data_IF_154460289591
#
_entry.id   IF_154460289591
#
_cell.length_a   1.000
_cell.length_b   1.000
_cell.length_c   1.000
_cell.angle_alpha   90.00
_cell.angle_beta   90.00
_cell.angle_gamma   90.00
#
_symmetry.space_group_name_H-M   'P 1'
#
loop_
_entity.id
_entity.type
_entity.pdbx_description
1 polymer ?
#
# COMPACT_ATOMS: atom_id res chain seq x y z
N UNK A 1 27.09 -1.44 -32.49
CA UNK A 1 27.29 -2.06 -31.27
C UNK A 1 28.21 -1.78 -30.14
N UNK A 2 29.51 -1.54 -30.26
CA UNK A 2 30.82 -1.32 -29.45
C UNK A 2 30.43 0.35 -28.69
N UNK A 3 29.50 1.13 -30.24
CA UNK A 3 29.50 2.56 -29.67
C UNK A 3 28.30 2.97 -28.65
N UNK A 4 27.47 1.91 -28.70
CA UNK A 4 26.06 1.97 -28.00
C UNK A 4 26.39 2.21 -26.25
N UNK A 5 27.21 0.78 -26.55
CA UNK A 5 27.52 0.30 -25.13
C UNK A 5 28.00 0.83 -24.15
N UNK A 6 29.97 1.64 -24.84
CA UNK A 6 30.49 2.96 -24.29
C UNK A 6 29.71 3.93 -23.74
N UNK A 7 28.82 4.23 -24.52
CA UNK A 7 27.91 5.56 -24.67
C UNK A 7 27.05 5.77 -23.50
N UNK A 8 26.47 4.14 -23.16
CA UNK A 8 25.75 3.98 -21.75
C UNK A 8 26.43 3.67 -20.52
N UNK A 9 27.77 3.21 -20.58
CA UNK A 9 28.64 3.06 -19.51
C UNK A 9 29.41 4.29 -19.09
N UNK A 10 29.67 5.43 -19.82
CA UNK A 10 30.01 6.57 -19.48
C UNK A 10 28.68 7.34 -19.11
N UNK A 11 27.30 7.38 -19.44
CA UNK A 11 26.49 8.16 -18.74
C UNK A 11 26.26 7.37 -17.27
N UNK A 12 26.11 6.10 -17.54
CA UNK A 12 26.19 5.33 -16.06
C UNK A 12 27.63 5.97 -14.66
N UNK A 13 28.39 5.81 -15.55
CA UNK A 13 29.64 6.74 -14.48
C UNK A 13 29.37 8.06 -14.07
N UNK A 14 29.44 8.98 -15.43
CA UNK A 14 28.84 10.11 -14.93
C UNK A 14 27.04 10.41 -14.05
N UNK A 15 26.36 9.48 -13.99
CA UNK A 15 25.18 9.56 -12.94
C UNK A 15 26.05 8.80 -11.62
N UNK A 16 26.35 7.86 -11.58
CA UNK A 16 26.95 7.69 -9.89
C UNK A 16 27.85 9.00 -9.77
N UNK A 17 28.97 9.19 -10.05
CA UNK A 17 29.95 10.34 -9.85
C UNK A 17 28.65 11.66 -9.42
N UNK A 18 27.99 11.93 -10.42
CA UNK A 18 26.51 12.79 -9.36
C UNK A 18 25.56 12.58 -7.99
N UNK A 19 25.35 11.15 -8.55
CA UNK A 19 25.07 10.64 -6.87
C UNK A 19 26.16 11.02 -5.88
N UNK A 20 27.07 10.48 -6.18
CA UNK A 20 27.86 10.71 -5.02
C UNK A 20 27.81 12.35 -4.39
N UNK A 21 28.25 12.99 -5.35
CA UNK A 21 28.02 14.50 -5.16
C UNK A 21 26.94 14.85 -4.24
N UNK A 22 25.82 14.56 -4.76
CA UNK A 22 24.90 14.71 -4.30
C UNK A 22 24.48 13.89 -2.70
N UNK A 23 25.17 12.91 -2.67
CA UNK A 23 25.16 12.68 -0.97
C UNK A 23 26.14 13.03 -0.15
N UNK A 24 26.70 13.71 -0.82
CA UNK A 24 27.81 14.62 -0.27
C UNK A 24 27.46 15.91 0.19
N UNK A 25 27.19 16.34 -0.92
CA UNK A 25 26.59 17.67 -0.75
C UNK A 25 25.36 17.56 0.76
N UNK A 26 24.43 16.60 0.93
CA UNK A 26 23.07 16.23 1.96
C UNK A 26 23.59 16.14 2.99
N UNK A 27 24.80 15.34 2.92
CA UNK A 27 25.77 14.95 4.49
C UNK A 27 26.14 16.37 4.94
N UNK A 28 26.78 17.17 4.49
CA UNK A 28 26.62 18.70 4.65
C UNK A 28 25.99 19.49 5.54
N UNK A 29 24.69 19.35 4.37
CA UNK A 29 23.32 20.30 4.99
C UNK A 29 22.80 19.64 6.23
N UNK A 30 23.01 18.31 6.58
CA UNK A 30 22.70 17.70 7.56
C UNK A 30 23.47 17.87 8.81
N UNK A 31 25.08 17.91 8.30
CA UNK A 31 26.36 18.62 9.48
C UNK A 31 25.65 19.94 9.84
N UNK A 32 25.30 20.74 9.43
CA UNK A 32 25.16 22.21 9.21
C UNK A 32 24.06 22.33 9.98
N UNK A 33 22.34 21.77 9.91
CA UNK A 33 21.23 21.26 10.66
C UNK A 33 21.80 21.12 12.12
N UNK A 34 22.69 20.04 12.29
CA UNK A 34 22.73 19.46 13.43
C UNK A 34 23.48 20.47 14.60
N UNK A 35 24.73 21.15 13.83
CA UNK A 35 25.46 21.83 14.59
C UNK A 35 24.58 22.89 14.94
N UNK A 36 23.88 23.55 13.74
CA UNK A 36 22.75 25.09 14.39
C UNK A 36 22.02 24.51 15.35
N UNK A 37 21.30 23.51 15.68
CA UNK A 37 19.71 22.64 16.04
C UNK A 37 20.33 22.11 17.58
N UNK A 38 21.73 21.60 17.74
CA UNK A 38 22.36 21.26 18.94
C UNK A 38 21.48 19.74 19.14
N UNK A 39 21.22 18.89 18.27
CA UNK A 39 19.81 17.84 18.60
C UNK A 39 20.14 17.28 17.10
N UNK A 40 20.25 15.68 17.32
CA UNK A 40 19.70 14.29 16.51
C UNK A 40 19.07 14.64 14.80
N UNK A 41 19.32 14.67 14.24
CA UNK A 41 18.58 15.10 13.10
C UNK A 41 17.70 13.76 12.81
N UNK A 42 16.80 13.69 12.24
CA UNK A 42 15.57 12.58 12.12
C UNK A 42 15.20 13.21 10.39
N UNK A 43 15.61 11.88 9.40
CA UNK A 43 14.77 12.22 7.92
C UNK A 43 13.78 11.51 8.17
N UNK A 44 12.78 11.65 7.39
CA UNK A 44 11.60 10.72 7.08
C UNK A 44 11.43 10.94 6.10
N UNK A 45 11.49 10.12 4.44
CA UNK A 45 11.53 9.66 3.50
C UNK A 45 10.12 8.95 3.18
N UNK A 46 9.21 9.52 2.63
CA UNK A 46 7.65 8.97 2.85
C UNK A 46 7.78 8.98 1.21
N UNK A 47 6.34 7.93 0.83
CA UNK A 47 6.42 7.82 -0.67
C UNK A 47 6.88 6.78 -1.63
N UNK A 48 8.07 6.78 -0.56
CA UNK A 48 8.59 5.44 -1.20
C UNK A 48 7.73 4.06 -1.86
N UNK A 49 6.80 3.96 -0.55
CA UNK A 49 6.05 2.49 -0.69
C UNK A 49 5.09 2.48 -2.07
N UNK A 50 4.63 3.64 -2.71
CA UNK A 50 4.46 3.54 -3.91
C UNK A 50 4.94 3.22 -5.32
N UNK A 51 6.47 3.12 -4.94
CA UNK A 51 7.22 2.68 -5.86
C UNK A 51 6.90 1.50 -6.49
N UNK A 52 6.71 1.27 -8.34
CA UNK A 52 6.70 -0.48 -8.59
C UNK A 52 7.63 -1.08 -8.16
N UNK A 53 7.28 -2.25 -8.05
CA UNK A 53 8.52 -3.18 -7.53
C UNK A 53 10.08 -2.98 -8.06
N UNK A 54 10.19 -2.75 -9.54
CA UNK A 54 11.19 -2.25 -10.39
C UNK A 54 12.05 -1.38 -9.75
N UNK A 55 11.38 -0.46 -9.70
CA UNK A 55 12.31 1.02 -8.80
C UNK A 55 12.85 0.86 -7.84
N UNK A 56 11.66 -0.07 -6.39
CA UNK A 56 12.26 -0.23 -5.21
C UNK A 56 13.27 -0.68 -5.37
N UNK A 57 13.65 -2.10 -6.11
CA UNK A 57 14.47 -2.64 -6.45
C UNK A 57 15.65 -1.93 -6.99
N UNK A 58 15.68 -1.36 -7.78
CA UNK A 58 16.40 0.02 -8.10
C UNK A 58 17.44 0.36 -7.24
N UNK A 59 16.25 1.37 -5.80
CA UNK A 59 16.91 2.14 -5.16
C UNK A 59 16.94 1.16 -3.90
N UNK A 60 16.64 0.15 -3.37
CA UNK A 60 17.00 -0.56 -2.13
C UNK A 60 17.88 -1.71 -2.21
N UNK A 61 18.17 -2.12 -3.66
CA UNK A 61 19.24 -3.28 -3.54
C UNK A 61 19.97 -1.97 -4.43
N UNK A 62 20.49 -1.67 -5.59
CA UNK A 62 21.24 -1.26 -6.61
C UNK A 62 21.94 -0.01 -5.50
N UNK A 63 21.30 0.75 -4.92
CA UNK A 63 21.56 2.05 -4.16
C UNK A 63 21.56 1.98 -3.06
N UNK A 64 21.89 1.26 -2.08
CA UNK A 64 21.22 0.62 -0.96
C UNK A 64 22.86 1.29 0.02
N UNK A 65 23.75 0.94 -0.58
CA UNK A 65 25.10 1.37 -0.17
C UNK A 65 25.14 3.09 -0.01
N UNK A 66 24.76 4.02 -0.75
CA UNK A 66 24.69 5.26 -1.02
C UNK A 66 23.63 5.38 0.04
N UNK A 67 22.58 5.36 0.04
CA UNK A 67 21.47 5.55 0.96
C UNK A 67 22.34 5.25 2.76
N UNK A 68 23.16 4.08 2.81
CA UNK A 68 23.54 4.16 4.21
C UNK A 68 24.60 4.98 4.35
N UNK A 69 25.31 5.82 3.19
CA UNK A 69 26.27 6.83 3.40
C UNK A 69 25.81 8.36 3.92
N UNK A 70 24.35 8.12 4.10
CA UNK A 70 23.76 9.46 4.75
C UNK A 70 24.06 9.47 5.99
N UNK A 71 24.23 10.59 6.85
CA UNK A 71 24.87 10.58 8.17
C UNK A 71 23.40 11.13 8.96
N UNK A 72 22.70 11.07 8.70
CA UNK A 72 21.46 11.47 9.73
C UNK A 72 20.38 9.77 10.40
N UNK A 73 19.62 10.03 11.26
CA UNK A 73 18.76 8.86 11.95
C UNK A 73 17.70 9.14 10.64
N UNK A 74 17.73 7.84 9.54
CA UNK A 74 16.81 7.86 8.38
C UNK A 74 15.81 6.81 8.88
N UNK A 75 14.21 7.07 8.13
CA UNK A 75 13.33 6.50 8.21
C UNK A 75 12.98 6.71 6.57
N UNK A 76 13.02 5.03 5.75
CA UNK A 76 12.40 4.91 4.68
C UNK A 76 11.05 4.24 4.45
N UNK A 77 10.13 4.49 3.85
CA UNK A 77 9.05 3.65 3.59
C UNK A 77 9.48 2.66 2.50
N UNK A 78 8.43 1.52 1.94
CA UNK A 78 9.54 0.97 1.20
C UNK A 78 7.64 -0.04 0.69
N UNK A 79 7.51 -0.26 -0.36
CA UNK A 79 6.79 -1.19 -0.85
C UNK A 79 6.51 -2.84 -0.07
N UNK A 80 5.67 -2.85 0.33
CA UNK A 80 5.58 -4.05 0.96
C UNK A 80 5.71 -5.42 0.03
N UNK A 81 5.33 -5.40 -1.43
CA UNK A 81 5.88 -6.26 -1.60
C UNK A 81 7.45 -6.85 -2.05
N UNK A 82 8.33 -5.72 -1.78
CA UNK A 82 9.86 -5.81 -1.80
C UNK A 82 10.38 -6.46 -0.46
N UNK A 83 9.26 -6.57 0.39
CA UNK A 83 9.48 -8.09 1.30
C UNK A 83 10.00 -9.63 1.38
N UNK A 84 8.88 -9.86 0.00
CA UNK A 84 9.31 -11.30 -0.53
C UNK A 84 9.91 -11.34 -1.88
N UNK A 85 10.61 -10.26 -1.79
CA UNK A 85 11.61 -10.24 -2.92
C UNK A 85 13.05 -11.10 -2.64
N UNK A 86 13.20 -11.70 -3.49
CA UNK A 86 14.03 -12.80 -3.30
C UNK A 86 15.90 -12.18 -2.41
N UNK A 87 15.71 -11.52 -2.91
CA UNK A 87 17.36 -10.27 -2.58
C UNK A 87 17.06 -9.30 -1.33
N UNK A 88 15.36 -9.80 -0.58
CA UNK A 88 15.03 -8.92 0.59
C UNK A 88 16.51 -8.92 1.57
N UNK A 89 17.15 -10.31 2.14
CA UNK A 89 17.95 -10.08 2.92
C UNK A 89 19.25 -9.39 2.55
N UNK A 90 19.72 -9.36 1.30
CA UNK A 90 20.71 -8.59 0.74
C UNK A 90 20.28 -7.27 1.40
N UNK A 91 19.08 -6.75 0.95
CA UNK A 91 18.29 -5.07 0.77
C UNK A 91 18.20 -5.24 2.44
N UNK A 92 18.05 -5.62 3.24
CA UNK A 92 17.70 -5.55 4.71
C UNK A 92 19.38 -5.28 5.72
N UNK A 93 20.46 -6.43 4.95
CA UNK A 93 21.82 -5.97 5.24
C UNK A 93 22.43 -4.72 5.26
N UNK A 94 21.75 -3.78 4.90
CA UNK A 94 22.40 -2.35 4.83
C UNK A 94 21.52 -1.32 5.18
N UNK A 95 20.63 -1.70 6.08
CA UNK A 95 19.41 -1.03 7.10
C UNK A 95 19.59 -1.81 8.43
N UNK A 96 19.71 -1.24 9.54
CA UNK A 96 19.70 -1.15 10.93
C UNK A 96 18.69 -2.04 11.64
N UNK A 97 17.11 -1.38 11.47
CA UNK A 97 16.13 -2.03 11.66
C UNK A 97 15.11 -1.90 10.51
N UNK A 98 13.85 -2.63 10.97
CA UNK A 98 12.83 -2.36 9.66
C UNK A 98 11.53 -2.87 10.68
N UNK A 99 10.66 -1.80 10.37
CA UNK A 99 9.57 -2.43 10.58
C UNK A 99 7.97 -2.22 10.19
N UNK A 100 7.37 -3.26 10.54
CA UNK A 100 5.91 -3.23 9.54
C UNK A 100 4.97 -3.05 10.82
N UNK A 101 4.41 -1.54 9.28
CA UNK A 101 3.31 -1.31 10.03
C UNK A 101 2.04 -2.35 9.32
N UNK A 102 1.53 -3.15 10.18
CA UNK A 102 0.24 -4.06 9.68
C UNK A 102 -0.76 -3.12 9.51
N UNK A 103 -1.76 -3.92 8.40
CA UNK A 103 -3.23 -3.48 8.16
C UNK A 103 -4.05 -3.38 9.39
N UNK A 104 -5.20 -2.72 9.38
CA UNK A 104 -5.68 -3.14 10.54
C UNK A 104 -6.72 -3.88 10.98
N UNK A 105 -6.65 -5.34 11.37
CA UNK A 105 -7.60 -6.26 11.06
C UNK A 105 -9.21 -5.91 11.46
N UNK A 106 -9.83 -5.89 10.58
CA UNK A 106 -11.28 -5.84 10.73
C UNK A 106 -11.67 -6.92 10.59
N UNK A 107 -11.48 -7.37 9.86
CA UNK A 107 -12.09 -9.38 10.41
C UNK A 107 -10.71 -10.12 10.54
N UNK A 108 -10.83 -11.32 11.39
CA UNK A 108 -10.00 -12.53 11.78
C UNK A 108 -9.95 -13.37 10.53
N UNK A 109 -9.10 -14.42 10.55
CA UNK A 109 -8.37 -14.99 9.54
C UNK A 109 -9.36 -16.42 9.23
N UNK A 110 -10.52 -15.99 9.91
CA UNK A 110 -11.39 -16.58 9.69
C UNK A 110 -13.13 -16.13 9.40
N UNK A 111 -12.56 -14.91 9.16
CA UNK A 111 -13.66 -14.07 8.26
C UNK A 111 -14.54 -13.51 9.32
N UNK A 112 -14.59 -13.70 10.90
CA UNK A 112 -15.52 -12.87 11.75
C UNK A 112 -15.47 -11.85 12.07
N UNK A 113 -15.85 -10.59 12.06
CA UNK A 113 -15.37 -9.24 12.99
C UNK A 113 -14.85 -8.92 14.27
N UNK A 114 -13.45 -8.28 13.98
CA UNK A 114 -12.81 -8.08 15.21
C UNK A 114 -13.24 -6.89 15.75
N UNK A 115 -13.66 -6.70 16.47
CA UNK A 115 -14.46 -5.48 17.50
C UNK A 115 -13.57 -4.24 17.27
N UNK A 116 -12.37 -4.57 17.96
CA UNK A 116 -10.93 -3.75 18.28
C UNK A 116 -10.47 -3.13 16.82
N UNK A 117 -10.57 -3.93 15.86
CA UNK A 117 -10.30 -3.21 14.73
C UNK A 117 -11.19 -2.19 13.65
N UNK A 118 -12.41 -3.15 13.96
CA UNK A 118 -13.22 -2.23 13.40
C UNK A 118 -13.71 -0.88 14.25
N UNK A 119 -13.54 -0.69 15.28
CA UNK A 119 -13.83 0.39 16.03
C UNK A 119 -12.87 1.44 16.12
N UNK A 120 -11.09 1.36 15.78
CA UNK A 120 -10.15 1.83 15.11
C UNK A 120 -10.59 2.50 14.21
N UNK A 121 -10.95 1.39 12.65
CA UNK A 121 -11.57 2.30 11.92
C UNK A 121 -12.68 3.38 11.84
N UNK A 122 -13.85 3.16 12.98
CA UNK A 122 -14.76 3.91 12.85
C UNK A 122 -14.25 4.88 13.41
N UNK A 123 -13.51 5.37 14.53
CA UNK A 123 -12.75 6.34 15.46
C UNK A 123 -12.63 7.19 14.31
N UNK A 124 -11.51 6.60 13.01
CA UNK A 124 -10.92 7.35 12.06
C UNK A 124 -11.78 8.37 11.47
N UNK A 125 -13.29 7.58 11.01
CA UNK A 125 -14.17 8.41 10.52
C UNK A 125 -14.89 9.18 11.27
N UNK A 126 -15.39 9.11 12.07
CA UNK A 126 -15.79 9.53 13.88
C UNK A 126 -14.40 11.42 14.30
N UNK A 127 -13.34 11.09 13.64
CA UNK A 127 -12.88 12.18 14.72
C UNK A 127 -12.72 13.14 12.97
N UNK A 128 -13.20 12.20 11.99
CA UNK A 128 -13.08 13.75 10.97
C UNK A 128 -14.59 14.29 10.13
N UNK A 129 -15.97 13.50 10.50
CA UNK A 129 -16.91 13.64 9.85
C UNK A 129 -17.82 13.98 11.37
N UNK A 130 -18.31 15.18 11.08
CA UNK A 130 -19.63 15.31 12.43
C UNK A 130 -20.72 14.12 12.19
N UNK A 131 -21.11 13.94 13.35
CA UNK A 131 -21.88 12.45 13.28
C UNK A 131 -23.41 12.75 12.00
N UNK A 132 -24.03 14.17 12.29
CA UNK A 132 -25.08 14.90 11.77
C UNK A 132 -24.82 14.17 10.00
N UNK A 133 -23.76 14.31 9.34
CA UNK A 133 -23.33 14.43 7.90
C UNK A 133 -23.37 12.94 7.43
N UNK A 134 -22.96 11.60 8.30
CA UNK A 134 -22.97 10.67 7.78
C UNK A 134 -23.73 9.89 8.72
N UNK A 135 -24.88 8.86 7.67
CA UNK A 135 -25.40 7.76 8.50
C UNK A 135 -24.50 6.75 9.41
N UNK A 136 -24.69 6.30 10.05
CA UNK A 136 -24.04 5.03 10.65
C UNK A 136 -24.15 3.97 10.31
N UNK A 137 -25.13 3.39 9.02
CA UNK A 137 -24.91 2.28 8.32
C UNK A 137 -24.20 2.63 7.40
N UNK A 138 -24.20 4.29 6.78
CA UNK A 138 -22.85 4.56 5.67
C UNK A 138 -21.18 4.24 6.47
N UNK A 139 -21.01 4.72 7.35
CA UNK A 139 -19.90 4.49 8.15
C UNK A 139 -19.45 2.72 8.10
N UNK A 140 -20.66 1.78 9.04
CA UNK A 140 -20.53 1.04 8.81
C UNK A 140 -19.74 -0.33 7.41
N UNK A 141 -20.87 0.41 6.30
CA UNK A 141 -20.24 -0.16 4.91
C UNK A 141 -18.85 0.12 4.59
N UNK A 142 -18.33 1.68 4.90
CA UNK A 142 -17.05 1.89 4.42
C UNK A 142 -15.88 1.62 5.07
N UNK A 143 -16.20 0.87 6.31
CA UNK A 143 -15.08 0.68 7.56
C UNK A 143 -15.00 -1.09 6.94
N UNK A 144 -16.29 -1.72 6.87
CA UNK A 144 -16.30 -3.06 6.48
C UNK A 144 -15.73 -3.36 5.17
N UNK A 145 -15.75 -2.23 4.05
CA UNK A 145 -15.03 -2.55 2.45
C UNK A 145 -14.23 -2.36 2.29
N UNK A 146 -13.42 -1.17 3.62
CA UNK A 146 -12.00 -0.85 3.39
C UNK A 146 -10.42 -2.17 3.51
N UNK A 147 -10.96 -2.70 4.02
CA UNK A 147 -10.21 -3.85 4.33
C UNK A 147 -8.91 -3.66 5.51
N UNK A 148 -9.26 -2.70 6.47
CA UNK A 148 -8.47 -2.33 7.61
C UNK A 148 -7.66 -1.17 6.80
N UNK A 149 -7.71 -0.85 5.46
CA UNK A 149 -7.00 -0.06 4.58
C UNK A 149 -7.20 1.78 5.19
N UNK A 150 -6.75 2.51 6.13
CA UNK A 150 -7.32 3.75 6.18
C UNK A 150 -7.24 4.61 4.36
N UNK A 151 -6.24 4.37 3.90
CA UNK A 151 -6.61 5.33 2.70
C UNK A 151 -7.66 4.99 1.67
N UNK A 152 -8.13 3.44 2.21
CA UNK A 152 -9.10 3.41 1.07
C UNK A 152 -10.73 3.77 1.81
N UNK A 153 -10.73 3.75 3.17
CA UNK A 153 -11.81 4.19 3.84
C UNK A 153 -11.73 5.68 3.66
N UNK A 154 -10.73 6.73 3.37
CA UNK A 154 -10.90 7.57 2.97
C UNK A 154 -11.59 8.16 1.83
N UNK A 155 -11.11 6.96 0.52
CA UNK A 155 -10.91 6.90 -0.67
C UNK A 155 -12.88 7.21 -0.59
N UNK A 156 -13.31 5.96 0.17
CA UNK A 156 -14.72 5.98 0.42
C UNK A 156 -15.90 6.68 0.57
N UNK A 157 -15.34 7.50 1.98
CA UNK A 157 -15.77 8.27 2.20
C UNK A 157 -15.39 9.60 1.09
N UNK A 158 -14.51 9.77 0.16
CA UNK A 158 -14.54 11.28 -0.49
C UNK A 158 -15.56 11.06 -1.62
N UNK A 159 -15.77 9.69 -2.35
CA UNK A 159 -16.34 9.39 -3.32
C UNK A 159 -17.68 9.68 -3.16
N UNK A 160 -18.59 8.71 -1.55
CA UNK A 160 -19.59 8.99 -1.21
C UNK A 160 -20.42 10.72 -1.05
N UNK A 161 -19.10 11.47 -0.42
CA UNK A 161 -19.47 12.63 -0.21
C UNK A 161 -20.09 12.89 -1.69
N UNK A 162 -18.95 13.13 -2.57
CA UNK A 162 -19.06 13.30 -3.83
C UNK A 162 -20.40 13.42 -4.74
N UNK A 163 -20.73 12.10 -4.43
CA UNK A 163 -21.73 11.56 -4.54
C UNK A 163 -23.14 12.08 -4.15
N UNK A 164 -22.99 12.12 -2.61
CA UNK A 164 -24.26 13.08 -2.04
C UNK A 164 -24.13 14.68 -2.82
N UNK A 165 -23.48 15.53 -2.84
CA UNK A 165 -23.53 16.80 -2.99
C UNK A 165 -23.85 16.62 -4.84
N UNK A 166 -23.39 15.71 -5.64
CA UNK A 166 -24.24 15.45 -6.99
C UNK A 166 -25.48 15.34 -7.00
N UNK A 167 -25.85 14.47 -6.29
CA UNK A 167 -27.42 14.17 -5.71
C UNK A 167 -28.30 15.58 -4.76
N UNK A 168 -27.71 16.65 -4.60
CA UNK A 168 -28.42 17.38 -3.78
C UNK A 168 -28.42 17.38 -1.71
N UNK A 169 -27.54 16.02 -1.60
CA UNK A 169 -27.94 15.86 -0.30
C UNK A 169 -26.92 16.53 0.46
N UNK A 170 -27.80 16.73 1.68
CA UNK A 170 -26.93 17.25 3.09
C UNK A 170 -26.25 16.26 3.87
N UNK A 171 -26.61 14.84 3.73
CA UNK A 171 -25.86 13.69 4.20
C UNK A 171 -25.71 13.00 3.76
N UNK A 172 -25.06 11.78 4.13
CA UNK A 172 -24.44 10.89 3.81
C UNK A 172 -25.27 9.65 4.00
N UNK A 173 -25.66 9.31 3.02
CA UNK A 173 -26.46 7.71 3.27
C UNK A 173 -25.55 6.56 2.91
N UNK A 174 -26.66 5.06 3.24
CA UNK A 174 -26.11 4.15 2.53
C UNK A 174 -26.30 3.99 1.24
N UNK A 175 -27.21 4.43 0.10
CA UNK A 175 -27.00 5.14 -1.20
C UNK A 175 -25.42 5.04 -1.84
N UNK A 176 -25.06 6.45 -1.44
CA UNK A 176 -24.28 7.36 -1.99
C UNK A 176 -23.08 6.32 -1.25
N UNK A 177 -22.50 5.81 -0.24
CA UNK A 177 -21.99 4.91 0.38
C UNK A 177 -21.56 3.94 -0.56
N UNK A 178 -22.81 3.15 -1.48
CA UNK A 178 -22.86 1.51 -2.12
C UNK A 178 -22.51 2.44 -3.70
N UNK A 179 -22.26 3.70 -3.55
CA UNK A 179 -22.43 4.00 -5.13
C UNK A 179 -20.70 4.18 -5.34
N UNK A 180 -20.34 4.23 -4.04
CA UNK A 180 -18.57 4.90 -3.61
C UNK A 180 -18.08 3.39 -3.86
N UNK A 181 -18.40 2.57 -3.18
CA UNK A 181 -18.42 1.02 -3.48
C UNK A 181 -17.83 0.27 -5.01
N UNK A 182 -19.24 0.94 -5.22
CA UNK A 182 -19.45 0.06 -7.23
C UNK A 182 -18.06 0.74 -7.77
N UNK A 183 -18.04 2.11 -7.47
CA UNK A 183 -16.83 3.44 -8.45
C UNK A 183 -15.92 2.12 -7.87
N UNK A 184 -15.60 2.20 -6.77
CA UNK A 184 -13.92 1.53 -7.03
C UNK A 184 -13.77 -0.17 -6.84
N UNK A 185 -14.87 -0.60 -6.75
CA UNK A 185 -14.97 -1.89 -7.37
C UNK A 185 -14.67 -1.97 -9.32
N UNK A 186 -15.44 -1.04 -10.02
CA UNK A 186 -15.48 -1.03 -10.96
C UNK A 186 -13.81 -0.30 -11.80
N UNK A 187 -13.24 0.40 -10.76
CA UNK A 187 -11.97 0.73 -11.08
C UNK A 187 -10.90 -0.64 -10.67
N UNK A 188 -10.82 -1.53 -10.25
CA UNK A 188 -10.59 -2.87 -9.84
C UNK A 188 -11.09 -3.60 -10.95
N UNK A 189 -12.16 -3.70 -11.48
CA UNK A 189 -12.82 -4.25 -13.00
C UNK A 189 -12.08 -3.93 -14.40
N UNK A 190 -11.63 -2.79 -14.39
CA UNK A 190 -10.72 -2.19 -14.89
C UNK A 190 -8.64 -2.67 -15.43
N UNK A 191 -8.29 -3.43 -13.86
CA UNK A 191 -7.07 -3.37 -13.86
C UNK A 191 -7.06 -5.10 -13.62
N UNK A 192 -8.17 -5.46 -13.51
CA UNK A 192 -7.87 -7.01 -13.46
C UNK A 192 -8.13 -7.87 -14.58
N UNK A 193 -7.35 -8.90 -14.52
CA UNK A 193 -7.45 -9.77 -15.47
C UNK A 193 -8.04 -10.91 -15.01
N UNK A 194 -9.02 -11.20 -16.22
CA UNK A 194 -9.76 -12.77 -16.11
C UNK A 194 -9.41 -14.24 -15.63
N UNK A 195 -7.96 -14.37 -15.61
CA UNK A 195 -7.53 -15.39 -14.63
C UNK A 195 -7.01 -15.18 -13.46
N UNK A 196 -7.01 -13.59 -12.68
CA UNK A 196 -7.04 -12.80 -11.40
C UNK A 196 -7.92 -13.27 -10.90
N UNK A 197 -9.28 -13.72 -11.03
CA UNK A 197 -10.26 -13.75 -10.24
C UNK A 197 -10.30 -15.36 -9.73
N UNK A 198 -9.72 -16.09 -10.44
CA UNK A 198 -9.57 -17.48 -9.74
C UNK A 198 -8.45 -17.59 -8.64
N UNK A 199 -7.52 -16.64 -9.12
CA UNK A 199 -6.75 -17.00 -8.04
C UNK A 199 -6.79 -16.43 -6.85
N UNK A 200 -7.81 -15.07 -6.67
CA UNK A 200 -7.81 -14.36 -5.85
C UNK A 200 -8.78 -15.33 -4.71
N UNK A 201 -9.44 -15.79 -5.46
CA UNK A 201 -10.57 -16.83 -5.21
C UNK A 201 -9.60 -17.56 -4.43
N UNK A 202 -8.93 -18.49 -5.29
CA UNK A 202 -8.07 -19.16 -4.03
C UNK A 202 -7.41 -18.82 -2.56
N UNK A 203 -6.88 -17.40 -3.16
CA UNK A 203 -6.44 -16.99 -1.44
C UNK A 203 -7.37 -16.23 -1.01
N UNK A 204 -8.32 -16.22 -0.81
CA UNK A 204 -9.67 -16.01 -0.01
C UNK A 204 -10.01 -17.26 0.75
N UNK A 205 -9.76 -18.23 -0.07
CA UNK A 205 -10.29 -19.59 0.41
C UNK A 205 -9.68 -20.41 1.68
N UNK A 206 -8.26 -19.87 1.34
CA UNK A 206 -7.29 -20.78 1.96
C UNK A 206 -6.58 -19.93 2.55
N UNK A 207 -6.46 -18.43 2.69
CA UNK A 207 -5.82 -17.74 3.62
C UNK A 207 -3.92 -17.88 3.69
N UNK A 208 -3.97 -18.47 2.97
CA UNK A 208 -2.37 -18.98 2.70
C UNK A 208 -1.64 -17.88 2.12
N UNK A 209 -0.29 -17.03 2.80
CA UNK A 209 0.83 -16.29 1.64
C UNK A 209 1.56 -17.69 0.84
N UNK A 210 1.41 -17.01 -0.43
CA UNK A 210 2.36 -17.82 -1.14
C UNK A 210 3.26 -16.87 -2.03
N UNK A 211 5.06 -16.97 -1.92
CA UNK A 211 5.80 -16.17 -2.37
C UNK A 211 6.20 -16.33 -3.63
N UNK A 212 5.52 -15.64 -4.34
CA UNK A 212 5.66 -15.42 -6.02
C UNK A 212 5.53 -14.36 -6.50
N UNK A 213 5.50 -14.02 -8.34
CA UNK A 213 5.32 -12.80 -8.61
C UNK A 213 4.24 -12.03 -8.29
N UNK A 214 3.05 -13.48 -8.78
CA UNK A 214 1.43 -13.10 -8.95
C UNK A 214 1.21 -12.38 -7.02
N UNK A 215 1.32 -12.82 -6.19
CA UNK A 215 1.00 -12.28 -4.85
C UNK A 215 1.80 -11.51 -4.77
N UNK A 216 3.44 -10.74 -5.27
CA UNK A 216 3.57 -9.62 -5.52
C UNK A 216 3.03 -8.69 -6.33
N UNK A 217 2.47 -8.60 -7.20
CA UNK A 217 1.38 -8.09 -8.26
C UNK A 217 0.40 -7.42 -7.38
N UNK A 218 -0.44 -8.84 -6.66
CA UNK A 218 -1.58 -8.71 -5.94
C UNK A 218 -1.51 -7.63 -4.82
N UNK A 219 -0.31 -7.88 -3.81
CA UNK A 219 0.05 -6.77 -2.93
C UNK A 219 0.54 -5.39 -3.22
N UNK A 220 1.19 -5.14 -4.34
CA UNK A 220 0.83 -4.09 -4.80
C UNK A 220 0.06 -3.47 -5.02
N UNK A 221 -0.59 -3.45 -5.93
CA UNK A 221 -1.88 -2.96 -6.84
C UNK A 221 -3.17 -3.13 -5.23
N UNK A 222 -2.82 -3.57 -4.28
CA UNK A 222 -3.74 -3.65 -3.16
C UNK A 222 -5.27 -4.87 -3.29
N UNK A 223 -5.02 -5.58 -4.50
CA UNK A 223 -6.02 -6.67 -4.70
C UNK A 223 -6.40 -8.18 -3.25
N UNK A 224 -4.69 -7.78 -3.15
CA UNK A 224 -4.54 -8.84 -1.37
C UNK A 224 -4.11 -8.05 -0.23
N UNK A 225 -4.53 -8.38 0.44
CA UNK A 225 -3.85 -7.68 1.87
C UNK A 225 -3.46 -8.56 2.87
N UNK A 226 -2.18 -8.25 3.04
CA UNK A 226 -1.43 -8.96 4.32
C UNK A 226 -1.90 -8.37 5.56
N UNK A 227 -2.35 -9.28 6.13
CA UNK A 227 -2.59 -9.23 8.09
C UNK A 227 -1.68 -10.01 8.56
N UNK A 228 -1.40 -9.47 10.15
CA UNK A 228 -0.24 -10.74 11.06
C UNK A 228 -1.40 -10.45 12.16
N UNK A 229 -1.62 -11.89 12.86
CA UNK A 229 -1.99 -11.96 14.17
C UNK A 229 -0.85 -13.01 15.28
N UNK A 230 1.03 -12.82 14.66
CA UNK A 230 1.57 -13.55 15.06
C UNK A 230 2.51 -14.19 14.21
N UNK A 231 1.68 -14.80 13.11
CA UNK A 231 2.13 -15.61 11.29
C UNK A 231 1.54 -14.15 10.47
N UNK A 232 1.98 -14.15 9.78
CA UNK A 232 1.35 -13.11 8.18
C UNK A 232 0.42 -13.89 7.33
N UNK A 233 -0.56 -13.62 7.21
CA UNK A 233 -1.47 -14.38 6.04
C UNK A 233 -2.23 -13.35 5.76
N UNK A 234 -2.95 -13.49 4.00
CA UNK A 234 -3.52 -12.77 3.13
C UNK A 234 -4.77 -13.31 2.85
N UNK A 235 -6.01 -11.84 2.86
CA UNK A 235 -6.89 -12.06 2.30
C UNK A 235 -7.23 -10.72 1.16
N UNK A 236 -8.58 -11.12 0.00
CA UNK A 236 -8.68 -10.35 -0.53
C UNK A 236 -8.68 -9.43 -0.35
N UNK A 237 -8.90 -8.28 -0.76
CA UNK A 237 -9.72 -6.69 -0.68
C UNK A 237 -11.43 -7.15 -0.86
N UNK A 238 -12.30 -6.66 0.45
CA UNK A 238 -13.12 -6.78 0.83
C UNK A 238 -14.04 -6.50 -0.39
N UNK A 239 -13.37 -5.35 -1.26
CA UNK A 239 -14.12 -4.66 -2.06
C UNK A 239 -14.57 -5.63 -3.19
N UNK A 240 -13.45 -6.62 -3.89
CA UNK A 240 -13.51 -7.24 -4.85
C UNK A 240 -14.29 -8.85 -4.40
N UNK A 241 -14.68 -9.11 -3.28
CA UNK A 241 -15.55 -10.57 -2.73
C UNK A 241 -16.67 -10.41 -3.85
N UNK A 242 -17.73 -9.32 -3.68
CA UNK A 242 -18.33 -9.21 -4.63
C UNK A 242 -18.22 -9.93 -5.93
N UNK A 243 -17.07 -9.56 -6.71
CA UNK A 243 -17.08 -9.74 -8.37
C UNK A 243 -15.90 -11.17 -8.26
N UNK A 244 -15.69 -11.77 -7.57
CA UNK A 244 -14.90 -12.94 -7.54
C UNK A 244 -16.14 -13.80 -7.37
N UNK A 245 -17.82 -13.68 -6.96
CA UNK A 245 -19.31 -14.44 -6.42
C UNK A 245 -19.72 -14.31 -8.07
N UNK A 246 -19.63 -13.18 -8.64
CA UNK A 246 -20.33 -12.99 -9.51
C UNK A 246 -19.87 -14.04 -11.10
N UNK A 247 -18.47 -14.12 -11.32
CA UNK A 247 -17.90 -15.22 -12.10
C UNK A 247 -17.25 -16.56 -11.72
N UNK A 248 -17.52 -16.84 -10.58
CA UNK A 248 -17.83 -18.39 -10.16
C UNK A 248 -19.31 -18.95 -10.50
N UNK A 249 -20.25 -18.06 -10.39
CA UNK A 249 -21.69 -18.58 -11.10
C UNK A 249 -21.69 -18.94 -12.21
N UNK A 250 -21.01 -17.82 -13.16
CA UNK A 250 -20.64 -17.72 -14.80
C UNK A 250 -19.91 -18.83 -15.78
N UNK A 251 -18.68 -19.08 -14.61
CA UNK A 251 -18.15 -20.58 -15.10
C UNK A 251 -18.35 -22.00 -14.98
N UNK A 252 -19.76 -21.98 -14.04
CA UNK A 252 -20.40 -23.10 -13.86
C UNK A 252 -21.47 -23.67 -14.77
N UNK A 253 -21.86 -22.46 -15.60
CA UNK A 253 -22.96 -22.21 -16.55
C UNK A 253 -22.73 -22.87 -17.65
N UNK A 254 -21.75 -23.75 -17.90
CA UNK A 254 -21.45 -24.49 -19.50
C UNK A 254 -21.68 -25.82 -19.12
#
# INVERSE_FOLDING_TARGET
>A
VKTESSTRRMVRERAELRLFELVSRTNRLIEEIRSNARRPVLVIVEDLDKLSFERAMGLFLNHAALLAELRAHILFTFPIALRYAREFLQIRSHFSERFIVPNVMVYDRQGRLRPEGYRVMREIVERRVEPYLIDPEAIDLAVRMSGGIPLTLIQLLQSAILHGLAAGQDRIGLPEMRSAVIQLQNDYRGTLRPEDYGELLRYHRTRAFVNDERTREFLANLSLLEYSDGEPWCDVHPILLPLLGEKSDRAGGR
#
